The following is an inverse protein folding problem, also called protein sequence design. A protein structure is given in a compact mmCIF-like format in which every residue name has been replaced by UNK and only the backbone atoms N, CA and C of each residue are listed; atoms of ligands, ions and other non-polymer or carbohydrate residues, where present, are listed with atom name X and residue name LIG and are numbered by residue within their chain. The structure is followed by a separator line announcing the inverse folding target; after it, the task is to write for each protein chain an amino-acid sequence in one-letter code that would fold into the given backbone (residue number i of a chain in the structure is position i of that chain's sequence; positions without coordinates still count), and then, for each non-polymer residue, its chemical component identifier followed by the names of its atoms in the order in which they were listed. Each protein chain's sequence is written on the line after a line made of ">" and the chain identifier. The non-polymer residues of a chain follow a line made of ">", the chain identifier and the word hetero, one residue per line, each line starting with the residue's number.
data_IF_157336342375
#
_entry.id   IF_157336342375
#
_cell.length_a   1.000
_cell.length_b   1.000
_cell.length_c   1.000
_cell.angle_alpha   90.00
_cell.angle_beta   90.00
_cell.angle_gamma   90.00
#
_symmetry.space_group_name_H-M   'P 1'
#
loop_
_entity.id
_entity.type
_entity.pdbx_description
1 polymer ?
#
# COMPACT_ATOMS: atom_id res chain seq x y z
N UNK A 1 0.54 -6.18 18.47
CA UNK A 1 0.36 -4.95 18.73
C UNK A 1 -0.20 -4.11 17.83
N UNK A 2 -1.45 -3.37 17.37
CA UNK A 2 -1.86 -3.23 16.58
C UNK A 2 -0.98 -2.16 15.56
N UNK A 3 -0.60 -2.35 14.03
CA UNK A 3 0.39 -1.02 13.44
C UNK A 3 -0.70 -0.25 13.07
N UNK A 4 -1.95 -0.38 12.16
CA UNK A 4 -2.96 0.14 11.89
C UNK A 4 -4.37 0.02 12.82
N UNK A 5 -4.88 0.60 12.80
CA UNK A 5 -6.52 0.64 13.41
C UNK A 5 -7.41 1.71 12.43
N UNK A 6 -8.43 1.01 11.98
CA UNK A 6 -9.44 1.87 11.81
C UNK A 6 -10.68 1.97 12.20
N UNK A 7 -11.30 3.06 13.18
CA UNK A 7 -12.08 2.84 14.07
C UNK A 7 -13.52 3.84 12.95
N UNK A 8 -14.85 2.99 13.23
CA UNK A 8 -15.83 3.36 12.34
C UNK A 8 -15.84 4.78 11.03
N UNK A 9 -14.44 4.21 10.36
CA UNK A 9 -14.31 4.81 9.36
C UNK A 9 -15.69 5.24 8.49
N UNK A 10 -16.27 6.65 7.86
CA UNK A 10 -16.81 6.55 7.11
C UNK A 10 -16.18 8.01 6.21
N UNK A 11 -16.28 7.65 4.92
CA UNK A 11 -15.81 8.95 3.84
C UNK A 11 -17.56 8.69 2.87
N UNK A 12 -17.76 10.24 2.68
CA UNK A 12 -18.52 11.11 1.57
C UNK A 12 -17.95 11.87 1.07
N UNK A 13 -18.37 12.04 -0.25
CA UNK A 13 -17.80 12.62 -1.78
C UNK A 13 -19.23 13.47 -1.58
N UNK A 14 -19.41 14.50 -2.02
CA UNK A 14 -20.01 15.47 -2.27
C UNK A 14 -19.63 16.81 -3.90
N UNK A 15 -20.56 16.30 -4.46
CA UNK A 15 -20.49 17.05 -5.89
C UNK A 15 -21.53 17.42 -6.32
N UNK A 16 -21.48 18.63 -7.50
CA UNK A 16 -22.71 19.37 -7.75
C UNK A 16 -23.73 17.96 -8.58
N UNK A 17 -23.61 17.17 -8.77
CA UNK A 17 -24.24 15.92 -9.19
C UNK A 17 -24.32 14.86 -8.22
N UNK A 18 -24.44 15.01 -7.02
CA UNK A 18 -24.92 14.06 -6.18
C UNK A 18 -23.94 13.89 -4.69
N UNK A 19 -24.45 13.54 -3.53
CA UNK A 19 -23.07 12.87 -2.80
C UNK A 19 -22.66 11.15 -2.96
N UNK A 20 -21.73 10.45 -2.91
CA UNK A 20 -21.48 9.71 -2.50
C UNK A 20 -20.81 9.31 -1.30
N UNK A 21 -21.26 8.13 -0.62
CA UNK A 21 -20.75 7.89 0.03
C UNK A 21 -19.64 6.00 0.11
N UNK A 22 -18.83 6.55 0.13
CA UNK A 22 -17.66 5.96 -0.37
C UNK A 22 -16.65 4.35 0.62
N UNK A 23 -17.02 5.26 1.89
CA UNK A 23 -16.68 4.19 3.08
C UNK A 23 -18.05 4.47 4.25
N UNK A 24 -18.40 3.57 4.62
CA UNK A 24 -19.07 3.04 6.01
C UNK A 24 -19.23 2.79 6.81
N UNK A 25 -19.09 3.54 7.76
CA UNK A 25 -18.51 2.86 9.43
C UNK A 25 -17.75 1.83 9.15
N UNK A 26 -16.56 1.94 8.47
CA UNK A 26 -15.53 0.79 8.35
C UNK A 26 -14.18 0.74 9.55
N UNK A 27 -14.34 -0.26 10.30
CA UNK A 27 -13.48 -0.83 11.42
C UNK A 27 -12.77 -2.00 10.67
N UNK A 28 -11.39 -1.93 11.08
CA UNK A 28 -10.21 -3.05 10.69
C UNK A 28 -9.44 -2.54 11.76
N UNK A 29 -8.23 -3.97 12.59
CA UNK A 29 -7.30 -3.53 12.71
C UNK A 29 -6.03 -4.48 12.28
N UNK A 30 -5.22 -4.02 11.89
CA UNK A 30 -3.93 -4.67 10.73
C UNK A 30 -2.48 -4.66 12.26
N UNK A 31 -2.01 -6.18 12.14
CA UNK A 31 -1.41 -6.07 13.48
C UNK A 31 0.06 -5.82 12.28
N UNK A 32 0.72 -5.27 13.65
CA UNK A 32 2.55 -5.36 12.76
C UNK A 32 3.03 -6.34 12.39
N UNK A 33 3.91 -5.65 11.11
CA UNK A 33 4.63 -6.96 10.26
C UNK A 33 3.52 -8.24 9.52
N UNK A 34 2.65 -7.70 9.42
CA UNK A 34 1.84 -8.72 8.88
C UNK A 34 1.89 -8.35 7.83
N UNK A 35 1.18 -9.13 6.78
CA UNK A 35 0.92 -9.06 5.19
C UNK A 35 -0.51 -9.59 4.95
N UNK A 36 -1.60 -8.11 4.98
CA UNK A 36 -2.87 -7.82 4.62
C UNK A 36 -2.88 -7.45 3.58
N UNK A 37 -4.28 -8.18 3.18
CA UNK A 37 -5.02 -8.08 2.19
C UNK A 37 -6.67 -7.36 2.35
N UNK A 38 -6.58 -6.52 1.19
CA UNK A 38 -7.63 -5.96 1.65
C UNK A 38 -8.58 -6.34 -0.22
N UNK A 39 -9.81 -7.16 -0.07
CA UNK A 39 -10.16 -7.51 -1.69
C UNK A 39 -11.24 -6.95 -1.67
N UNK A 40 -12.04 -6.45 -2.84
CA UNK A 40 -13.29 -6.29 -3.51
C UNK A 40 -13.62 -6.05 -4.59
N UNK A 41 -14.67 -5.98 -5.65
CA UNK A 41 -14.95 -5.34 -6.96
C UNK A 41 -14.52 -4.11 -7.22
N UNK A 42 -14.36 -3.70 -8.43
CA UNK A 42 -14.45 -2.68 -8.80
C UNK A 42 -15.53 -1.53 -7.73
N UNK A 43 -14.88 -0.22 -7.44
CA UNK A 43 -15.99 0.42 -6.66
C UNK A 43 -16.10 0.23 -5.56
N UNK A 44 -16.08 -1.18 -4.79
CA UNK A 44 -16.22 -1.55 -3.23
C UNK A 44 -15.80 -0.44 -2.18
N UNK A 45 -14.75 0.76 -2.83
CA UNK A 45 -14.09 1.59 -1.67
C UNK A 45 -12.87 1.37 -1.13
N UNK A 46 -12.04 0.32 -2.14
CA UNK A 46 -10.70 -0.24 -1.34
C UNK A 46 -9.52 0.82 -1.26
N UNK A 47 -9.46 1.86 -2.62
CA UNK A 47 -8.31 2.51 -2.82
C UNK A 47 -8.67 3.80 -2.28
N UNK A 48 -9.85 4.44 -1.56
CA UNK A 48 -10.49 5.58 -0.55
C UNK A 48 -10.08 5.51 0.64
N UNK A 49 -10.15 3.59 1.49
CA UNK A 49 -9.74 3.14 2.33
C UNK A 49 -8.55 3.07 2.28
N UNK A 50 -7.35 2.62 1.68
CA UNK A 50 -6.12 3.16 1.55
C UNK A 50 -5.64 4.42 2.01
N UNK A 51 -6.70 5.36 1.06
CA UNK A 51 -6.30 7.00 0.79
C UNK A 51 -6.73 7.76 2.43
N UNK A 52 -7.45 6.98 3.18
CA UNK A 52 -7.75 7.29 4.66
C UNK A 52 -6.61 6.78 5.10
N UNK A 53 -5.97 5.99 5.31
CA UNK A 53 -4.94 5.01 6.12
C UNK A 53 -3.75 5.34 6.04
N UNK A 54 -3.04 6.24 5.04
CA UNK A 54 -2.00 7.39 5.18
C UNK A 54 -2.86 8.83 4.74
N UNK A 55 -4.10 9.33 5.01
CA UNK A 55 -4.48 10.20 5.64
C UNK A 55 -4.57 11.13 4.46
N UNK A 56 -4.41 11.09 2.93
CA UNK A 56 -4.33 11.11 2.06
C UNK A 56 -5.69 12.22 1.76
N UNK A 57 -6.87 11.15 2.10
CA UNK A 57 -7.93 11.31 2.15
C UNK A 57 -8.50 11.48 3.86
N UNK A 58 -8.97 12.42 4.43
CA UNK A 58 -9.47 12.86 5.43
C UNK A 58 -10.53 12.42 5.64
N UNK A 59 -10.85 11.12 6.66
CA UNK A 59 -12.52 10.59 7.30
C UNK A 59 -13.49 11.80 7.29
N UNK A 60 -14.57 11.69 6.81
CA UNK A 60 -16.16 12.33 7.16
C UNK A 60 -16.20 12.44 8.96
N UNK A 61 -16.03 10.79 8.84
CA UNK A 61 -16.31 10.43 10.54
C UNK A 61 -15.41 9.00 10.88
N UNK A 62 -14.95 8.82 11.83
CA UNK A 62 -14.57 8.00 12.82
C UNK A 62 -12.48 8.45 12.85
N UNK A 63 -12.21 7.33 13.13
CA UNK A 63 -10.20 7.69 13.29
C UNK A 63 -9.69 6.72 13.05
N UNK A 64 -8.74 7.28 12.68
CA UNK A 64 -7.47 5.93 11.74
C UNK A 64 -5.87 6.18 12.72
N UNK A 65 -6.14 5.36 13.26
CA UNK A 65 -4.60 5.09 14.13
C UNK A 65 -3.48 4.58 13.72
N UNK A 66 -2.22 5.39 13.96
CA UNK A 66 -0.95 4.69 13.28
C UNK A 66 -0.40 4.25 14.80
N UNK A 67 -0.27 3.10 15.58
CA UNK A 67 0.72 2.41 16.76
C UNK A 67 0.06 3.09 17.92
N UNK A 68 -1.57 3.44 17.68
CA UNK A 68 -2.81 3.87 18.67
C UNK A 68 -2.12 5.26 19.08
N UNK A 69 -1.71 6.13 17.83
CA UNK A 69 -1.72 7.42 17.50
C UNK A 69 -2.99 7.85 16.72
N UNK A 70 -3.70 8.48 16.93
CA UNK A 70 -4.92 9.12 16.20
C UNK A 70 -4.45 10.40 15.00
N UNK A 71 -4.87 10.18 13.76
CA UNK A 71 -4.02 10.91 12.50
C UNK A 71 -4.93 12.06 12.48
N UNK A 72 -6.42 12.19 12.86
CA UNK A 72 -7.30 13.27 12.89
C UNK A 72 -7.15 14.32 13.54
N UNK A 73 -6.33 14.30 15.05
CA UNK A 73 -6.20 15.29 15.24
C UNK A 73 -4.66 15.90 15.37
N UNK A 74 -3.78 15.33 14.49
CA UNK A 74 -2.52 15.99 14.06
C UNK A 74 -2.23 17.06 13.20
N UNK A 75 -1.69 18.43 13.85
CA UNK A 75 -1.06 19.52 12.69
C UNK A 75 -0.12 19.11 11.84
N UNK A 76 -0.62 19.81 10.70
CA UNK A 76 -0.15 19.15 9.03
C UNK A 76 1.97 18.88 9.41
N UNK A 77 2.45 19.37 9.92
CA UNK A 77 3.78 19.12 10.47
C UNK A 77 4.07 17.42 11.25
N UNK A 78 2.97 17.17 11.74
CA UNK A 78 3.28 15.67 12.39
C UNK A 78 2.43 15.17 11.43
N UNK A 79 1.19 15.16 10.87
CA UNK A 79 0.79 14.08 9.26
C UNK A 79 1.82 14.08 8.86
N UNK A 80 2.64 15.04 8.25
CA UNK A 80 3.76 14.87 7.82
C UNK A 80 5.18 13.79 7.73
N UNK A 81 4.90 13.85 9.18
CA UNK A 81 6.29 12.92 9.77
C UNK A 81 5.58 11.77 10.22
N UNK A 82 4.07 11.67 10.30
CA UNK A 82 3.84 10.17 10.15
C UNK A 82 3.48 9.92 8.64
N UNK A 83 3.17 10.61 8.00
CA UNK A 83 3.52 9.84 5.98
C UNK A 83 4.76 9.64 5.94
N UNK A 84 5.84 9.96 6.16
CA UNK A 84 7.15 9.33 6.21
C UNK A 84 7.21 8.18 7.01
N UNK A 85 6.36 7.45 7.77
CA UNK A 85 6.43 6.38 7.73
C UNK A 85 5.84 5.25 7.18
N UNK A 86 4.63 5.66 6.09
CA UNK A 86 4.42 5.19 5.22
C UNK A 86 4.59 4.92 4.09
N UNK A 87 4.91 4.17 3.61
CA UNK A 87 5.22 3.98 1.77
C UNK A 87 4.15 3.49 1.21
N UNK A 88 3.82 4.58 0.34
CA UNK A 88 2.66 3.79 -1.09
C UNK A 88 3.39 3.15 -2.35
N UNK A 89 2.84 2.33 -2.70
CA UNK A 89 2.80 1.85 -4.39
C UNK A 89 1.50 1.80 -4.91
N UNK A 90 1.29 2.68 -6.05
CA UNK A 90 0.19 3.19 -6.82
C UNK A 90 -0.25 2.10 -7.46
N UNK A 91 -1.09 1.67 -7.95
CA UNK A 91 -1.32 1.22 -9.63
C UNK A 91 -0.99 1.51 -10.55
N UNK A 92 -0.67 2.85 -10.91
CA UNK A 92 0.59 3.58 -12.10
C UNK A 92 1.68 3.58 -11.19
N UNK A 93 2.66 3.47 -11.63
CA UNK A 93 4.09 3.58 -10.88
C UNK A 93 4.86 4.84 -10.54
N UNK A 94 4.27 5.66 -11.22
CA UNK A 94 3.71 7.35 -10.89
C UNK A 94 5.47 7.65 -10.27
N UNK A 95 6.37 7.28 -11.67
CA UNK A 95 7.80 7.31 -11.53
C UNK A 95 7.93 8.88 -12.10
N UNK A 96 8.96 9.35 -11.75
CA UNK A 96 9.39 10.91 -12.30
C UNK A 96 10.15 10.43 -14.10
N UNK A 97 9.31 10.75 -14.60
CA UNK A 97 9.67 10.43 -15.95
C UNK A 97 11.06 11.20 -16.61
N UNK A 98 11.42 12.38 -16.35
CA UNK A 98 12.26 12.79 -16.37
C UNK A 98 14.10 12.77 -15.70
N UNK A 99 13.71 11.89 -14.74
CA UNK A 99 14.47 11.14 -13.22
C UNK A 99 15.18 10.06 -13.72
N UNK A 100 16.24 9.83 -13.53
CA UNK A 100 16.91 8.56 -13.65
C UNK A 100 16.57 7.30 -12.38
N UNK A 101 16.94 6.30 -12.84
CA UNK A 101 16.59 5.32 -11.42
C UNK A 101 16.32 5.57 -10.27
N UNK A 102 17.67 6.19 -10.10
CA UNK A 102 18.23 6.34 -8.77
C UNK A 102 17.68 7.56 -8.43
N UNK A 103 17.69 8.52 -9.15
CA UNK A 103 16.97 10.09 -9.06
C UNK A 103 15.72 10.04 -8.38
N UNK A 104 14.78 9.28 -9.13
CA UNK A 104 13.49 8.39 -8.25
C UNK A 104 13.61 7.54 -6.80
N UNK A 105 14.32 6.77 -6.54
CA UNK A 105 14.37 6.19 -5.15
C UNK A 105 15.19 7.71 -4.24
N UNK A 106 16.11 8.03 -4.77
CA UNK A 106 16.68 9.49 -3.94
C UNK A 106 15.40 10.65 -3.30
N UNK A 107 14.57 10.72 -4.43
CA UNK A 107 13.94 11.89 -4.00
C UNK A 107 12.95 12.22 -3.01
N UNK A 108 12.27 10.70 -2.32
CA UNK A 108 11.88 11.42 -0.64
C UNK A 108 12.52 11.44 -0.01
N UNK A 109 14.17 11.21 0.10
CA UNK A 109 14.55 11.53 1.23
C UNK A 109 14.85 12.86 0.98
N UNK A 110 15.52 13.33 0.02
CA UNK A 110 15.48 14.76 -0.63
C UNK A 110 14.32 16.05 0.50
N UNK A 111 13.46 15.15 0.00
CA UNK A 111 12.18 16.04 0.35
C UNK A 111 12.25 16.20 2.67
N UNK A 112 12.90 14.55 2.78
CA UNK A 112 13.21 14.55 4.05
C UNK A 112 14.16 15.67 4.76
N UNK A 113 15.20 16.31 3.80
CA UNK A 113 16.62 16.79 4.08
C UNK A 113 17.65 16.29 4.27
N UNK A 114 17.60 15.21 3.57
CA UNK A 114 18.76 14.18 4.03
C UNK A 114 20.24 14.33 2.56
N UNK A 115 21.23 14.58 2.69
CA UNK A 115 22.19 15.18 2.14
C UNK A 115 22.39 13.67 0.95
N UNK A 116 22.86 14.78 -0.04
CA UNK A 116 23.16 14.20 -1.83
C UNK A 116 23.78 12.70 -1.26
N UNK A 117 25.02 12.51 -0.77
CA UNK A 117 25.72 11.46 -0.58
C UNK A 117 25.13 10.48 -0.01
N UNK A 118 24.53 10.35 1.51
CA UNK A 118 23.77 9.97 1.99
C UNK A 118 22.28 9.42 1.29
N UNK A 119 21.59 10.02 0.85
CA UNK A 119 20.16 9.29 -0.03
C UNK A 119 20.97 8.46 -1.35
N UNK A 120 21.76 8.86 -1.85
CA UNK A 120 22.38 8.12 -3.03
C UNK A 120 23.22 6.82 -2.43
N UNK A 121 23.71 6.78 -1.42
CA UNK A 121 23.86 5.64 -1.03
C UNK A 121 22.99 4.46 -0.83
N UNK A 122 21.95 5.58 0.68
CA UNK A 122 20.97 4.57 0.54
C UNK A 122 20.02 4.05 -0.69
N UNK A 123 19.69 4.80 -1.36
CA UNK A 123 19.47 4.54 -3.26
C UNK A 123 19.48 3.36 -4.25
N UNK A 124 21.26 3.44 -3.64
CA UNK A 124 21.87 1.97 -4.38
C UNK A 124 21.53 0.91 -3.31
N UNK A 125 21.74 0.79 -2.23
CA UNK A 125 21.42 -0.48 -1.78
C UNK A 125 20.28 -0.80 -1.85
N UNK A 126 19.22 0.41 -1.89
CA UNK A 126 17.51 -0.44 -2.16
C UNK A 126 17.76 -0.82 -3.59
N UNK A 127 18.41 -0.16 -4.43
CA UNK A 127 18.37 -1.11 -6.22
C UNK A 127 19.14 -2.17 -5.63
N UNK A 128 19.90 -2.69 -5.23
CA UNK A 128 20.53 -3.83 -5.31
C UNK A 128 19.24 -5.08 -4.40
N UNK A 129 18.79 -4.62 -3.69
CA UNK A 129 17.71 -5.32 -3.23
C UNK A 129 16.43 -5.86 -3.80
N UNK A 130 16.02 -4.71 -4.50
CA UNK A 130 15.37 -4.88 -6.00
C UNK A 130 15.50 -5.51 -7.49
N UNK A 131 17.17 -5.93 -7.24
CA UNK A 131 17.47 -6.60 -8.45
C UNK A 131 17.76 -5.34 -9.61
N UNK A 132 17.89 -4.16 -9.56
CA UNK A 132 18.04 -2.79 -10.26
C UNK A 132 19.69 -2.22 -10.25
N UNK A 133 20.20 -2.50 -9.69
CA UNK A 133 21.53 -2.18 -9.40
C UNK A 133 22.20 -1.60 -10.94
N UNK A 134 22.08 -2.36 -11.70
CA UNK A 134 22.71 -1.73 -13.01
C UNK A 134 22.17 -0.95 -13.70
N UNK A 135 20.63 -1.10 -13.50
CA UNK A 135 20.08 0.29 -14.15
C UNK A 135 19.62 1.53 -13.42
N UNK A 136 20.38 1.74 -12.30
CA UNK A 136 20.65 3.29 -11.70
C UNK A 136 20.62 4.52 -12.67
N UNK A 137 21.30 4.21 -13.67
CA UNK A 137 21.52 5.41 -14.37
C UNK A 137 20.49 5.48 -15.87
N UNK A 138 20.02 4.32 -15.80
CA UNK A 138 18.36 4.28 -17.00
C UNK A 138 17.55 5.23 -16.14
N UNK A 139 16.30 5.40 -17.51
CA UNK A 139 15.12 6.42 -17.16
C UNK A 139 14.17 5.69 -17.00
N UNK A 140 12.99 5.81 -16.74
CA UNK A 140 11.77 5.08 -16.79
C UNK A 140 11.10 4.41 -18.21
N UNK A 141 11.67 5.55 -18.72
CA UNK A 141 11.11 5.06 -20.40
C UNK A 141 11.83 3.55 -20.88
N UNK A 142 12.85 3.44 -20.32
CA UNK A 142 13.92 2.59 -20.92
C UNK A 142 13.65 0.96 -19.97
N UNK A 143 12.16 0.76 -19.36
CA UNK A 143 12.32 0.01 -18.16
C UNK A 143 11.13 -0.79 -18.69
N UNK A 144 11.01 -1.94 -18.56
CA UNK A 144 9.73 -3.34 -18.24
C UNK A 144 8.50 -2.33 -17.25
N UNK A 145 7.46 -3.25 -17.27
CA UNK A 145 6.69 -2.64 -16.41
C UNK A 145 7.21 -3.20 -14.89
N UNK A 146 7.37 -4.27 -14.89
CA UNK A 146 8.13 -5.05 -14.00
C UNK A 146 9.19 -4.00 -13.02
N UNK A 147 10.49 -3.73 -14.39
CA UNK A 147 11.56 -3.01 -13.19
C UNK A 147 10.67 -2.22 -13.31
N UNK A 148 9.70 -1.02 -13.94
CA UNK A 148 9.00 0.17 -13.22
C UNK A 148 8.76 -0.23 -11.59
N UNK A 149 7.99 -1.38 -11.63
CA UNK A 149 7.18 -1.55 -10.45
C UNK A 149 8.44 -1.88 -9.49
N UNK A 150 9.07 -2.28 -9.44
CA UNK A 150 10.58 -2.20 -8.76
C UNK A 150 11.30 -1.82 -7.93
N UNK A 151 11.15 -0.43 -9.02
CA UNK A 151 11.84 1.00 -8.84
C UNK A 151 10.31 1.62 -8.21
N UNK A 152 9.81 1.34 -8.08
CA UNK A 152 8.67 2.04 -7.50
C UNK A 152 8.50 1.61 -5.82
N UNK A 153 8.87 0.21 -5.93
CA UNK A 153 8.97 -0.47 -4.52
C UNK A 153 10.26 0.07 -3.52
N UNK A 154 11.44 0.34 -4.27
CA UNK A 154 12.27 0.80 -4.01
C UNK A 154 12.67 2.07 -3.46
N UNK A 155 11.76 3.40 -4.21
CA UNK A 155 11.17 4.37 -4.02
C UNK A 155 10.85 4.42 -2.39
N UNK A 156 9.24 3.61 -2.46
CA UNK A 156 8.96 3.78 -0.91
C UNK A 156 9.45 3.15 0.16
N UNK A 157 10.37 2.33 -0.27
CA UNK A 157 11.08 1.99 1.11
C UNK A 157 11.89 3.00 1.46
N UNK A 158 12.37 4.25 0.55
CA UNK A 158 13.62 4.95 0.89
C UNK A 158 13.92 5.90 1.90
N UNK A 159 12.46 5.98 2.78
CA UNK A 159 12.07 6.87 3.79
C UNK A 159 12.45 5.66 5.33
N UNK A 160 12.57 4.25 4.91
CA UNK A 160 12.59 3.58 5.77
C UNK A 160 11.21 3.54 6.66
N UNK A 161 9.86 3.36 5.69
CA UNK A 161 9.00 3.60 6.18
C UNK A 161 8.51 2.04 7.63
N UNK A 162 7.41 1.60 8.34
CA UNK A 162 6.79 0.60 9.29
C UNK A 162 5.91 0.22 8.40
N UNK A 163 5.47 1.23 7.12
CA UNK A 163 4.31 0.52 7.09
C UNK A 163 4.72 0.41 5.12
N UNK A 164 3.91 -0.39 4.53
CA UNK A 164 3.89 -0.15 3.02
C UNK A 164 2.35 -0.73 2.43
N UNK A 165 1.36 0.91 1.98
CA UNK A 165 0.36 0.58 1.41
C UNK A 165 0.33 -0.18 -0.13
N UNK A 166 0.06 -1.03 -1.06
CA UNK A 166 -0.03 -1.24 -1.99
C UNK A 166 -1.08 -1.19 -2.49
N UNK A 167 -1.93 -0.04 -3.17
CA UNK A 167 -3.15 0.30 -4.25
C UNK A 167 -2.74 -0.95 -5.25
N UNK A 168 -3.34 -2.24 -5.64
CA UNK A 168 -3.07 -2.42 -7.06
C UNK A 168 -1.75 -2.83 -7.65
N UNK A 169 -0.53 -2.72 -6.92
CA UNK A 169 0.18 -2.61 -7.29
C UNK A 169 1.13 -4.28 -8.27
N UNK A 170 0.17 -4.66 -8.35
CA UNK A 170 0.29 -6.02 -9.69
C UNK A 170 -0.45 -5.91 -10.81
N UNK A 171 -1.91 -5.08 -10.73
CA UNK A 171 -2.94 -5.08 -11.95
C UNK A 171 -2.48 -5.24 -13.24
N UNK A 172 -1.27 -4.18 -13.27
CA UNK A 172 -1.19 -3.81 -15.03
C UNK A 172 0.10 -4.94 -15.25
N UNK A 173 0.38 -5.69 -14.40
CA UNK A 173 1.89 -6.71 -14.80
C UNK A 173 1.06 -8.06 -15.03
N UNK A 174 2.07 -8.93 -15.85
CA UNK A 174 1.57 -10.84 -16.54
C UNK A 174 1.87 -11.27 -15.02
N UNK A 175 1.54 -11.96 -15.22
CA UNK A 175 1.63 -14.06 -14.16
C UNK A 175 2.91 -14.00 -13.76
N UNK A 176 3.80 -13.88 -14.59
CA UNK A 176 5.19 -14.26 -13.57
C UNK A 176 5.83 -13.30 -13.16
N UNK A 177 5.88 -11.65 -13.84
CA UNK A 177 6.38 -10.43 -13.47
C UNK A 177 5.94 -10.55 -11.88
N UNK A 178 4.08 -10.40 -11.92
CA UNK A 178 3.52 -10.82 -10.48
C UNK A 178 3.87 -11.50 -9.62
N UNK A 179 4.16 -12.63 -9.83
CA UNK A 179 4.47 -13.57 -9.07
C UNK A 179 5.84 -13.59 -8.53
N UNK A 180 7.16 -12.60 -9.00
CA UNK A 180 7.87 -12.40 -8.82
C UNK A 180 8.27 -11.11 -7.81
N UNK A 181 7.46 -10.18 -8.07
CA UNK A 181 6.75 -8.97 -7.35
C UNK A 181 6.59 -9.07 -5.93
N UNK A 182 5.65 -10.46 -6.04
CA UNK A 182 5.20 -11.04 -4.66
C UNK A 182 6.07 -11.49 -3.80
N UNK A 183 7.12 -12.12 -4.12
CA UNK A 183 8.08 -12.47 -3.71
C UNK A 183 9.26 -11.86 -3.14
N UNK A 184 9.40 -10.83 -3.59
CA UNK A 184 9.83 -9.24 -3.23
C UNK A 184 9.14 -8.80 -2.23
N UNK A 185 8.18 -8.91 -2.28
CA UNK A 185 7.26 -8.21 -0.93
C UNK A 185 7.66 -9.23 0.24
N UNK A 186 7.58 -10.80 0.17
CA UNK A 186 7.61 -11.14 1.39
C UNK A 186 9.24 -10.94 1.58
N UNK A 187 9.80 -11.03 0.99
CA UNK A 187 11.93 -11.06 1.24
C UNK A 187 11.21 -9.38 2.05
N UNK A 188 11.09 -8.36 1.50
CA UNK A 188 10.57 -7.00 2.38
C UNK A 188 10.46 -7.20 3.72
N UNK A 189 8.83 -7.73 4.15
CA UNK A 189 8.10 -7.58 4.92
C UNK A 189 9.29 -8.57 6.11
N UNK A 190 10.04 -9.78 5.60
CA UNK A 190 10.58 -10.10 6.64
C UNK A 190 12.13 -9.52 6.48
N UNK A 191 12.33 -9.35 5.91
CA UNK A 191 13.86 -8.64 6.13
C UNK A 191 13.83 -7.30 6.88
N UNK A 192 13.04 -6.73 7.13
CA UNK A 192 12.74 -5.05 7.54
C UNK A 192 11.54 -5.27 8.60
N UNK A 193 11.08 -5.98 8.91
CA UNK A 193 9.15 -6.37 9.43
C UNK A 193 8.49 -5.52 9.22
N UNK A 194 8.16 -5.13 7.69
CA UNK A 194 7.55 -4.03 7.76
C UNK A 194 6.10 -4.30 7.63
N UNK A 195 4.84 -3.81 8.18
CA UNK A 195 3.52 -4.23 7.58
C UNK A 195 2.97 -3.79 6.48
N UNK A 196 2.67 -4.78 5.70
CA UNK A 196 2.06 -4.21 4.33
C UNK A 196 0.79 -4.36 4.38
N UNK A 197 -0.13 -3.85 3.71
CA UNK A 197 -1.50 -3.73 3.31
C UNK A 197 -1.57 -3.36 1.44
N UNK A 198 -1.73 -4.88 1.16
CA UNK A 198 -2.41 -4.93 -0.54
C UNK A 198 -3.78 -4.73 -1.18
N UNK A 199 -3.90 -4.09 -1.41
CA UNK A 199 -5.18 -3.68 -2.26
C UNK A 199 -5.31 -4.78 -3.77
N UNK A 200 -6.01 -5.25 -3.77
CA UNK A 200 -6.08 -6.35 -5.24
C UNK A 200 -7.29 -6.68 -5.46
N UNK A 201 -7.94 -6.82 -6.29
CA UNK A 201 -8.97 -8.16 -6.88
C UNK A 201 -9.08 -9.09 -7.63
N UNK A 202 -7.45 -9.47 -7.50
CA UNK A 202 -6.98 -10.94 -7.75
C UNK A 202 -6.52 -11.65 -6.42
N UNK A 203 -7.60 -12.76 -6.42
CA UNK A 203 -7.61 -13.81 -4.98
C UNK A 203 -5.82 -14.43 -5.10
N UNK A 204 -5.13 -15.14 -6.00
CA UNK A 204 -4.22 -15.69 -6.64
C UNK A 204 -3.25 -14.75 -5.27
N UNK A 205 -3.24 -13.44 -5.67
CA UNK A 205 -2.29 -12.59 -4.89
C UNK A 205 -2.18 -12.63 -3.25
N UNK A 206 -3.66 -12.32 -3.09
CA UNK A 206 -4.58 -12.39 -1.30
C UNK A 206 -3.68 -14.40 -1.17
N UNK A 207 -4.45 -15.27 -1.70
CA UNK A 207 -3.73 -16.34 -1.17
C UNK A 207 -2.28 -16.48 -1.12
N UNK A 208 -1.93 -16.14 -2.26
CA UNK A 208 -0.28 -16.53 -2.19
C UNK A 208 0.73 -15.94 -0.77
N UNK A 209 0.48 -14.50 -0.74
CA UNK A 209 1.58 -13.70 0.52
C UNK A 209 0.78 -13.62 1.99
N UNK A 210 -0.68 -13.38 1.66
CA UNK A 210 -1.47 -12.53 3.05
C UNK A 210 -1.72 -13.76 3.69
N UNK A 211 -1.55 -12.97 5.22
CA UNK A 211 -2.14 -13.92 6.85
C UNK A 211 -3.59 -13.63 6.62
N UNK A 212 -3.79 -12.91 6.61
CA UNK A 212 -5.29 -11.98 6.82
C UNK A 212 -5.64 -11.40 5.88
N UNK A 213 -7.34 -11.37 6.00
CA UNK A 213 -8.00 -10.32 4.38
C UNK A 213 -8.91 -10.09 5.20
N UNK A 214 -9.60 -9.02 4.66
CA UNK A 214 -10.75 -8.34 4.81
C UNK A 214 -11.27 -8.02 3.53
N UNK A 215 -12.88 -8.12 3.14
CA UNK A 215 -13.52 -8.42 2.00
C UNK A 215 -14.48 -6.97 2.73
N UNK A 216 -14.20 -6.25 1.29
CA UNK A 216 -15.45 -5.19 0.90
C UNK A 216 -16.16 -5.28 -0.28
N UNK A 217 -17.64 -4.72 -0.24
CA UNK A 217 -18.62 -4.71 -0.94
C UNK A 217 -19.29 -3.23 -0.35
N UNK A 218 -19.72 -2.54 -1.43
CA UNK A 218 -20.09 -1.15 -1.58
C UNK A 218 -19.91 -0.38 -0.08
N UNK A 219 -18.50 0.12 0.11
CA UNK A 219 -17.62 0.79 1.05
C UNK A 219 -17.88 0.89 2.52
N UNK A 220 -18.31 -0.97 2.64
CA UNK A 220 -18.32 -1.55 3.62
C UNK A 220 -17.45 -3.15 4.02
N UNK A 221 -17.18 -2.97 4.87
CA UNK A 221 -16.33 -4.86 5.24
C UNK A 221 -17.90 -5.62 5.74
N UNK A 222 -17.39 -6.64 4.57
CA UNK A 222 -18.70 -7.66 4.88
C UNK A 222 -17.85 -8.82 5.42
N UNK A 223 -16.66 -9.13 5.48
CA UNK A 223 -15.95 -10.58 6.02
C UNK A 223 -14.23 -10.02 6.45
N UNK A 224 -13.74 -10.53 7.43
CA UNK A 224 -12.66 -10.69 7.99
C UNK A 224 -11.98 -11.64 8.55
N UNK A 225 -10.80 -12.04 8.35
CA UNK A 225 -10.66 -13.63 8.97
C UNK A 225 -9.10 -13.83 8.65
N UNK A 226 -8.48 -14.51 8.72
CA UNK A 226 -7.67 -15.77 7.81
C UNK A 226 -7.72 -16.29 6.75
N UNK A 227 -6.54 -16.16 5.81
CA UNK A 227 -6.88 -16.56 4.40
C UNK A 227 -7.44 -18.04 4.42
N UNK A 228 -6.73 -18.67 5.28
CA UNK A 228 -7.23 -19.96 4.90
C UNK A 228 -8.44 -20.27 5.56
N UNK A 229 -9.40 -19.68 6.62
CA UNK A 229 -10.43 -19.79 7.09
C UNK A 229 -11.28 -19.25 6.02
N UNK A 230 -11.30 -17.92 5.62
CA UNK A 230 -12.42 -17.08 4.67
C UNK A 230 -12.09 -18.25 3.22
N UNK A 231 -11.03 -18.42 3.10
CA UNK A 231 -11.31 -19.07 1.47
C UNK A 231 -11.66 -21.12 1.78
N UNK A 232 -11.89 -21.21 3.07
CA UNK A 232 -12.30 -23.10 3.40
C UNK A 232 -13.93 -22.61 3.85
N UNK A 233 -14.59 -21.71 4.59
CA UNK A 233 -15.54 -21.70 4.83
C UNK A 233 -16.18 -20.30 4.56
N UNK A 234 -15.67 -19.93 3.44
CA UNK A 234 -16.52 -18.39 3.20
C UNK A 234 -17.99 -18.53 3.56
N UNK A 235 -18.10 -17.29 4.07
CA UNK A 235 -20.01 -16.94 4.89
C UNK A 235 -20.41 -15.38 4.37
N UNK A 236 -19.92 -14.85 3.59
CA UNK A 236 -20.79 -13.43 2.70
C UNK A 236 -21.12 -14.31 1.04
N UNK A 237 -21.77 -14.01 0.50
CA UNK A 237 -22.06 -14.26 -1.48
C UNK A 237 -20.74 -13.88 -1.86
N UNK A 238 -20.46 -12.82 -1.53
CA UNK A 238 -18.87 -11.85 -1.83
C UNK A 238 -17.87 -12.69 -2.02
N UNK A 239 -17.67 -13.65 -0.44
CA UNK A 239 -16.69 -14.07 -0.54
C UNK A 239 -16.72 -15.81 -1.27
N UNK A 240 -18.33 -15.76 -1.74
CA UNK A 240 -18.47 -17.13 -2.30
C UNK A 240 -17.72 -17.04 -3.84
N UNK A 241 -17.92 -15.51 -4.37
CA UNK A 241 -17.94 -15.46 -6.19
C UNK A 241 -15.91 -15.30 -6.06
N UNK A 242 -15.06 -15.39 -5.07
CA UNK A 242 -13.86 -15.26 -4.78
C UNK A 242 -13.42 -16.72 -4.61
N UNK A 243 -14.21 -17.95 -4.13
CA UNK A 243 -13.99 -19.05 -4.23
C UNK A 243 -13.77 -20.18 -5.31
#
# INVERSE_FOLDING_TARGET
>A
MAEIKIENVSKTYSSKEGTVQALKNVSLTIRSGEIYGIIGMSGAGKSTLVRCMNFLEQPTSGNVLIKGRALGGLKEKELRKQREQIGMIFQHFNLLMQKSVLENVCFPMYIQGKKKKEAREKAEELLEIVGLKEKANAFPSQLSGGQKQRVAIARALATSPKILLCDEATSALDPQTTASILELLQEINRKFNITIVIITHQMSVVRKICSHVAIMKSGEIVETGSVSEIFSHPKSDVCLLYT
#
